data_IF_281276556889
#
_entry.id   IF_281276556889
#
_cell.length_a   1.000
_cell.length_b   1.000
_cell.length_c   1.000
_cell.angle_alpha   90.00
_cell.angle_beta   90.00
_cell.angle_gamma   90.00
#
_symmetry.space_group_name_H-M   'P 1'
#
loop_
_entity.id
_entity.type
_entity.pdbx_description
1 polymer ?
#
# COMPACT_ATOMS: atom_id res chain seq x y z
N UNK A 1 27.37 -8.63 -45.59
CA UNK A 1 26.31 -9.00 -45.56
C UNK A 1 25.59 -10.00 -44.44
N UNK A 2 26.04 -10.92 -43.90
CA UNK A 2 25.82 -11.81 -42.70
C UNK A 2 26.21 -11.11 -41.21
N UNK A 3 27.32 -10.50 -41.53
CA UNK A 3 27.76 -9.67 -39.59
C UNK A 3 27.05 -8.65 -39.57
N UNK A 4 26.15 -7.78 -40.62
CA UNK A 4 25.43 -6.86 -40.36
C UNK A 4 24.48 -7.05 -39.84
N UNK A 5 23.65 -8.05 -40.24
CA UNK A 5 22.42 -8.94 -39.74
C UNK A 5 22.46 -9.19 -38.18
N UNK A 6 23.86 -10.09 -37.91
CA UNK A 6 24.01 -9.89 -36.42
C UNK A 6 24.54 -9.03 -35.42
N UNK A 7 24.82 -8.00 -35.89
CA UNK A 7 25.08 -6.77 -35.58
C UNK A 7 23.82 -5.76 -34.88
N UNK A 8 22.91 -5.82 -35.87
CA UNK A 8 21.47 -5.35 -35.83
C UNK A 8 20.40 -5.97 -34.98
N UNK A 9 20.97 -8.00 -34.57
CA UNK A 9 20.24 -8.38 -33.88
C UNK A 9 20.71 -8.26 -32.46
N UNK A 10 21.84 -8.11 -32.52
CA UNK A 10 22.09 -7.60 -30.97
C UNK A 10 21.92 -6.39 -30.17
N UNK A 11 22.08 -5.74 -31.26
CA UNK A 11 21.50 -4.05 -30.81
C UNK A 11 20.06 -4.11 -30.52
N UNK A 12 19.34 -4.94 -31.10
CA UNK A 12 17.83 -5.34 -30.88
C UNK A 12 17.68 -5.64 -29.30
N UNK A 13 18.42 -6.42 -29.29
CA UNK A 13 18.60 -7.35 -27.48
C UNK A 13 18.57 -6.37 -27.11
N UNK A 14 19.63 -5.61 -27.38
CA UNK A 14 20.27 -4.54 -26.17
C UNK A 14 18.79 -3.84 -26.06
N UNK A 15 18.14 -3.24 -26.54
CA UNK A 15 16.84 -2.07 -26.81
C UNK A 15 15.67 -2.55 -26.03
N UNK A 16 15.47 -4.39 -26.43
CA UNK A 16 14.44 -4.71 -25.53
C UNK A 16 14.71 -5.14 -24.14
N UNK A 17 16.20 -4.86 -23.66
CA UNK A 17 16.52 -5.73 -22.23
C UNK A 17 16.44 -4.13 -21.39
N UNK A 18 16.09 -2.54 -21.86
CA UNK A 18 16.20 -1.81 -21.29
C UNK A 18 14.78 -1.57 -20.06
N UNK A 19 14.01 -1.94 -20.54
CA UNK A 19 12.61 -1.43 -19.93
C UNK A 19 12.84 -2.34 -18.62
N UNK A 20 12.98 -3.68 -18.60
CA UNK A 20 13.16 -4.46 -17.38
C UNK A 20 14.19 -4.16 -16.60
N UNK A 21 15.30 -3.06 -16.37
CA UNK A 21 15.93 -2.24 -15.92
C UNK A 21 15.40 -1.63 -14.79
N UNK A 22 14.33 -1.10 -15.79
CA UNK A 22 13.87 0.03 -14.55
C UNK A 22 12.57 -0.27 -14.17
N UNK A 23 12.54 -1.06 -13.29
CA UNK A 23 11.95 -1.57 -11.78
C UNK A 23 12.02 -0.40 -10.69
N UNK A 24 11.16 0.32 -10.43
CA UNK A 24 11.18 1.16 -9.24
C UNK A 24 11.03 0.30 -8.20
N UNK A 25 12.21 0.20 -7.32
CA UNK A 25 12.28 -0.40 -6.15
C UNK A 25 10.96 0.33 -5.21
N UNK A 26 9.59 -0.23 -5.39
CA UNK A 26 8.46 0.33 -4.19
C UNK A 26 8.89 -0.04 -2.78
N UNK A 27 9.46 0.70 -1.53
CA UNK A 27 9.25 -0.24 -0.23
C UNK A 27 7.93 -0.06 0.31
N UNK A 28 6.79 -1.31 1.03
CA UNK A 28 5.90 -1.38 1.67
C UNK A 28 5.88 -0.50 2.76
N UNK A 29 4.77 0.44 3.00
CA UNK A 29 4.36 1.42 3.98
C UNK A 29 4.05 0.52 5.29
N UNK A 30 4.70 1.23 6.12
CA UNK A 30 4.37 1.00 7.67
C UNK A 30 3.19 1.58 7.96
N UNK A 31 2.53 0.67 9.18
CA UNK A 31 0.88 1.21 9.73
C UNK A 31 1.08 0.67 10.88
N UNK A 32 0.85 1.32 11.93
CA UNK A 32 0.90 1.60 13.48
C UNK A 32 -0.47 2.21 13.90
N UNK A 33 -0.74 1.09 15.06
CA UNK A 33 -1.47 2.05 16.33
C UNK A 33 -1.07 2.40 16.98
N UNK A 34 -1.66 4.30 17.03
CA UNK A 34 -1.15 5.23 17.82
C UNK A 34 -2.25 5.31 18.93
N UNK A 35 -3.36 5.64 19.02
CA UNK A 35 -4.41 5.46 19.84
C UNK A 35 -5.41 4.26 19.49
N UNK A 36 -6.42 3.48 20.67
CA UNK A 36 -7.88 3.57 20.89
C UNK A 36 -8.09 3.32 22.05
N UNK A 37 -9.73 4.00 21.20
CA UNK A 37 -10.20 4.45 22.79
C UNK A 37 -11.76 4.44 22.24
N UNK A 38 -12.84 4.23 23.11
CA UNK A 38 -13.97 4.67 22.88
C UNK A 38 -14.38 5.88 22.13
N UNK A 39 -15.20 5.80 21.02
CA UNK A 39 -15.65 7.25 21.01
C UNK A 39 -16.95 7.95 21.88
N UNK A 40 -16.95 9.03 22.07
CA UNK A 40 -17.23 9.76 23.43
C UNK A 40 -19.34 9.92 23.03
N UNK A 41 -19.61 10.10 21.60
CA UNK A 41 -20.67 9.41 20.85
C UNK A 41 -21.01 8.08 21.25
N UNK A 42 -20.41 6.95 21.41
CA UNK A 42 -20.88 5.41 21.64
C UNK A 42 -21.83 5.68 22.89
N UNK A 43 -23.09 5.74 22.78
CA UNK A 43 -24.08 5.86 23.44
C UNK A 43 -25.07 4.46 23.41
N UNK A 44 -24.69 3.74 22.20
CA UNK A 44 -25.82 2.65 21.69
C UNK A 44 -25.20 1.29 22.06
N UNK A 45 -25.60 -0.03 21.94
CA UNK A 45 -25.48 -1.06 22.01
C UNK A 45 -24.21 -1.60 21.32
N UNK A 46 -23.70 -1.05 20.55
CA UNK A 46 -22.81 -1.30 19.69
C UNK A 46 -21.71 -0.23 19.41
N UNK A 47 -20.22 -1.01 20.05
CA UNK A 47 -19.65 0.75 21.18
C UNK A 47 -18.91 0.67 19.59
N UNK A 48 -18.40 2.00 19.17
CA UNK A 48 -17.54 2.91 18.36
C UNK A 48 -16.27 3.19 18.64
N UNK A 49 -15.33 2.96 17.87
CA UNK A 49 -13.94 2.89 18.60
C UNK A 49 -13.21 3.97 17.88
N UNK A 50 -12.81 5.13 18.30
CA UNK A 50 -11.54 5.90 17.40
C UNK A 50 -9.99 5.02 17.69
N UNK A 51 -9.81 4.50 16.26
CA UNK A 51 -8.51 4.16 16.29
C UNK A 51 -7.84 5.44 15.33
N UNK A 52 -6.72 5.66 16.03
CA UNK A 52 -5.72 6.08 15.84
C UNK A 52 -4.49 5.55 14.91
N UNK A 53 -4.39 5.65 13.44
CA UNK A 53 -3.16 5.31 12.33
C UNK A 53 -2.10 5.92 11.98
N UNK A 54 -0.60 5.56 12.51
CA UNK A 54 0.19 6.63 11.41
C UNK A 54 0.88 5.44 10.80
N UNK A 55 0.68 6.08 9.38
CA UNK A 55 1.08 5.14 7.97
C UNK A 55 2.26 6.48 7.69
N UNK A 56 3.64 5.42 7.48
CA UNK A 56 4.75 5.96 7.32
C UNK A 56 4.76 5.27 6.02
N UNK A 57 5.20 6.55 4.86
CA UNK A 57 5.10 5.97 3.25
C UNK A 57 6.85 5.94 3.32
N UNK A 58 7.40 5.42 3.11
CA UNK A 58 9.22 5.24 2.50
C UNK A 58 9.65 5.37 1.41
N UNK A 59 8.63 5.51 0.42
CA UNK A 59 8.73 5.36 -1.12
C UNK A 59 8.78 7.34 -1.45
N UNK A 60 9.72 7.52 -2.48
CA UNK A 60 9.25 9.21 -2.46
C UNK A 60 8.20 9.40 -3.60
N UNK A 61 7.57 8.70 -3.88
CA UNK A 61 5.59 9.03 -4.17
C UNK A 61 5.01 8.81 -3.59
N UNK A 62 4.03 9.94 -3.49
CA UNK A 62 2.79 10.11 -2.59
C UNK A 62 1.85 8.70 -2.74
N UNK A 63 1.34 7.82 -1.48
CA UNK A 63 0.97 6.34 -1.43
C UNK A 63 -0.77 6.71 -1.85
N UNK A 64 -1.05 6.74 -2.70
CA UNK A 64 -2.67 6.79 -3.11
C UNK A 64 -3.36 5.57 -2.46
N UNK A 65 -4.07 5.97 -1.59
CA UNK A 65 -4.86 4.97 -0.72
C UNK A 65 -6.35 5.46 -1.22
N UNK A 66 -6.60 3.79 -1.71
CA UNK A 66 -8.03 3.58 -2.42
C UNK A 66 -8.59 3.00 -1.70
N UNK A 67 -8.58 2.57 -0.20
CA UNK A 67 -9.48 2.23 0.45
C UNK A 67 -8.55 1.29 1.56
N UNK A 68 -9.32 0.96 2.57
CA UNK A 68 -8.85 0.31 3.32
C UNK A 68 -10.06 -0.59 4.69
N UNK A 69 -9.05 -1.65 4.44
CA UNK A 69 -10.12 -2.83 5.35
C UNK A 69 -9.35 -3.03 6.48
N UNK A 70 -10.54 -3.12 7.75
CA UNK A 70 -9.70 -3.52 9.01
C UNK A 70 -10.71 -4.08 10.19
N UNK A 71 -9.89 -5.44 10.26
CA UNK A 71 -10.72 -5.94 11.43
C UNK A 71 -9.89 -5.48 12.72
N UNK A 72 -10.60 -6.02 13.96
CA UNK A 72 -10.14 -6.35 15.69
C UNK A 72 -10.49 -7.39 16.32
N UNK A 73 -9.57 -8.24 16.50
CA UNK A 73 -10.01 -9.81 17.27
C UNK A 73 -8.98 -8.95 18.49
N UNK A 74 -9.67 -9.86 19.60
CA UNK A 74 -9.51 -10.43 20.50
C UNK A 74 -9.40 -11.71 21.28
N UNK A 75 -8.54 -11.95 21.61
CA UNK A 75 -8.22 -13.40 22.05
C UNK A 75 -7.95 -14.25 20.74
N UNK A 76 -7.91 -13.83 19.26
CA UNK A 76 -8.15 -14.39 18.23
C UNK A 76 -9.48 -14.64 17.58
N UNK A 77 -10.63 -14.10 18.76
CA UNK A 77 -11.68 -13.80 18.15
C UNK A 77 -11.93 -12.70 17.18
N UNK A 78 -12.66 -12.29 16.04
CA UNK A 78 -13.06 -11.30 15.24
C UNK A 78 -14.47 -10.70 15.95
N UNK A 79 -13.69 -9.71 16.67
CA UNK A 79 -14.98 -8.87 17.27
C UNK A 79 -15.53 -7.86 16.58
N UNK A 80 -15.17 -7.30 14.89
CA UNK A 80 -15.14 -6.25 14.32
C UNK A 80 -14.61 -6.48 13.22
N UNK A 81 -15.27 -5.84 11.57
CA UNK A 81 -14.33 -5.43 10.57
C UNK A 81 -15.26 -4.49 10.08
N UNK A 82 -14.37 -3.63 8.88
CA UNK A 82 -15.25 -2.95 8.16
C UNK A 82 -14.64 -2.55 6.96
N UNK A 83 -14.62 -1.84 6.22
CA UNK A 83 -13.55 -0.85 5.25
C UNK A 83 -14.30 0.31 4.82
N UNK A 84 -13.05 1.61 4.86
CA UNK A 84 -13.11 2.38 4.68
C UNK A 84 -13.22 2.56 2.97
N UNK A 85 -13.90 2.94 2.10
CA UNK A 85 -13.25 3.35 1.33
C UNK A 85 -12.91 4.36 0.55
N UNK A 86 -12.82 5.73 1.36
CA UNK A 86 -12.59 7.12 1.04
C UNK A 86 -11.89 7.67 2.07
N UNK A 87 -9.82 7.60 1.83
CA UNK A 87 -8.68 7.76 3.02
C UNK A 87 -8.07 9.02 1.89
N UNK A 88 -7.91 9.95 3.14
CA UNK A 88 -6.79 10.85 2.32
C UNK A 88 -5.49 10.26 1.70
N UNK A 89 -4.66 11.48 1.16
CA UNK A 89 -3.01 11.08 0.73
C UNK A 89 -2.50 10.73 1.14
N UNK A 90 -1.35 10.15 2.00
CA UNK A 90 0.04 10.02 2.56
C UNK A 90 1.06 10.66 1.46
N UNK A 91 1.72 11.86 2.01
CA UNK A 91 3.06 12.39 1.57
C UNK A 91 4.22 11.40 1.64
#
# INVERSE_FOLDING_TARGET
MRHLNYLLFIGVAFFLSSCASLSPQFEQPQVSITSFQLAPQSTGPVPTFLVGLKVINPNRDALPINGMSYSVDIDGHRILSGAEPELPRVP
#
